data_IF_909187819284
#
_entry.id   IF_909187819284
#
_cell.length_a   1.000
_cell.length_b   1.000
_cell.length_c   1.000
_cell.angle_alpha   90.00
_cell.angle_beta   90.00
_cell.angle_gamma   90.00
#
_symmetry.space_group_name_H-M   'P 1'
#
loop_
_entity.id
_entity.type
_entity.pdbx_description
1 polymer ?
#
# COMPACT_ATOMS: atom_id res chain seq x y z
N UNK A 1 -32.61 37.89 48.13
CA UNK A 1 -32.29 39.01 46.92
C UNK A 1 -31.90 38.71 46.20
N UNK A 2 -32.76 38.75 44.93
CA UNK A 2 -32.13 38.42 43.55
C UNK A 2 -30.35 39.00 43.12
N UNK A 3 -29.99 38.51 42.19
CA UNK A 3 -29.66 39.06 41.46
C UNK A 3 -28.92 37.90 39.85
N UNK A 4 -29.86 38.19 39.48
CA UNK A 4 -29.70 37.80 38.10
C UNK A 4 -28.64 38.30 36.77
N UNK A 5 -27.67 37.84 36.52
CA UNK A 5 -26.38 38.68 36.14
C UNK A 5 -26.78 38.40 34.25
N UNK A 6 -27.85 38.99 33.70
CA UNK A 6 -27.79 38.94 32.16
C UNK A 6 -26.61 39.37 31.47
N UNK A 7 -25.89 38.58 31.21
CA UNK A 7 -24.48 38.99 30.24
C UNK A 7 -25.18 38.79 29.05
N UNK A 8 -25.27 40.06 28.61
CA UNK A 8 -26.18 40.42 26.63
C UNK A 8 -24.71 40.30 26.02
N UNK A 9 -24.83 39.62 24.67
CA UNK A 9 -23.88 39.28 23.18
C UNK A 9 -23.35 40.40 22.87
N UNK A 10 -22.25 40.35 22.77
CA UNK A 10 -21.11 41.31 21.72
C UNK A 10 -20.86 40.28 20.61
N UNK A 11 -21.15 39.69 19.93
CA UNK A 11 -20.84 38.78 18.97
C UNK A 11 -20.06 39.47 17.45
N UNK A 12 -18.38 39.49 17.95
CA UNK A 12 -17.81 40.10 16.64
C UNK A 12 -17.76 39.07 15.47
N UNK A 13 -18.49 38.96 15.17
CA UNK A 13 -17.77 38.44 13.92
C UNK A 13 -16.69 39.26 12.86
N UNK A 14 -15.28 38.49 12.79
CA UNK A 14 -13.95 39.22 12.49
C UNK A 14 -14.44 38.46 11.25
N UNK A 15 -14.72 38.61 10.35
CA UNK A 15 -14.72 37.62 8.81
C UNK A 15 -12.79 38.12 8.01
N UNK A 16 -12.38 37.15 9.14
CA UNK A 16 -10.73 37.07 8.11
C UNK A 16 -10.99 36.40 7.08
N UNK A 17 -10.82 36.18 5.85
CA UNK A 17 -10.41 35.38 5.13
C UNK A 17 -9.34 34.49 5.34
N UNK A 18 -8.88 33.50 5.80
CA UNK A 18 -8.28 32.77 6.00
C UNK A 18 -7.51 32.13 4.39
N UNK A 19 -6.35 32.36 4.00
CA UNK A 19 -5.96 32.07 2.85
C UNK A 19 -5.28 31.33 3.35
N UNK A 20 -5.74 29.84 3.40
CA UNK A 20 -4.79 28.70 4.09
C UNK A 20 -3.86 28.41 2.59
N UNK A 21 -2.67 28.25 3.85
CA UNK A 21 -1.40 27.84 2.58
C UNK A 21 -1.51 26.43 1.79
N UNK A 22 -1.70 26.29 0.67
CA UNK A 22 -1.99 25.02 -0.06
C UNK A 22 -0.66 24.52 0.59
N UNK A 23 -0.52 23.17 1.12
CA UNK A 23 0.41 22.37 1.72
C UNK A 23 0.36 21.80 0.26
N UNK A 24 2.06 21.24 -0.12
CA UNK A 24 2.74 20.81 -1.52
C UNK A 24 2.49 19.34 -1.12
N UNK A 25 1.34 18.91 -2.15
CA UNK A 25 1.43 17.52 -1.85
C UNK A 25 2.00 16.70 -2.46
N UNK A 26 3.24 15.56 -1.79
CA UNK A 26 4.14 14.54 -2.32
C UNK A 26 3.70 13.62 -2.42
N UNK A 27 3.53 12.90 -3.71
CA UNK A 27 3.54 11.41 -3.97
C UNK A 27 4.32 10.64 -3.45
N UNK A 28 4.42 9.73 -2.78
CA UNK A 28 5.64 8.70 -2.84
C UNK A 28 4.64 7.80 -3.50
N UNK A 29 5.88 7.11 -4.81
CA UNK A 29 6.19 5.72 -5.73
C UNK A 29 5.13 4.94 -4.38
N UNK A 30 4.03 4.41 -5.23
CA UNK A 30 3.88 4.03 -6.73
C UNK A 30 2.60 5.39 -7.04
N UNK A 31 2.55 6.56 -5.93
CA UNK A 31 1.47 7.61 -6.50
C UNK A 31 1.79 8.83 -7.53
N UNK A 32 0.91 9.17 -8.28
CA UNK A 32 1.84 10.27 -8.97
C UNK A 32 0.69 11.40 -8.92
N UNK A 33 1.15 12.65 -8.76
CA UNK A 33 0.46 13.79 -8.46
C UNK A 33 -0.42 14.03 -9.51
N UNK A 34 -1.90 14.18 -8.94
CA UNK A 34 -3.05 14.24 -10.13
C UNK A 34 -3.79 15.61 -9.32
N UNK A 35 -3.83 16.92 -9.95
CA UNK A 35 -4.03 18.27 -9.52
C UNK A 35 -3.58 18.48 -8.10
N UNK A 36 -4.16 18.27 -7.30
CA UNK A 36 -4.18 18.72 -5.38
C UNK A 36 -4.54 17.02 -5.13
N UNK A 37 -4.40 15.98 -5.54
CA UNK A 37 -4.42 14.52 -5.00
C UNK A 37 -3.48 13.82 -5.16
N UNK A 38 -2.93 12.66 -4.73
CA UNK A 38 -2.35 11.51 -5.23
C UNK A 38 -3.23 10.13 -5.63
N UNK A 39 -2.73 9.67 -6.94
CA UNK A 39 -3.42 8.96 -7.30
C UNK A 39 -2.22 7.80 -7.90
N UNK A 40 -3.06 6.71 -7.54
CA UNK A 40 -2.42 5.09 -7.99
C UNK A 40 -1.75 4.95 -9.54
N UNK A 41 -0.72 4.85 -9.66
CA UNK A 41 0.44 4.80 -11.09
C UNK A 41 1.08 3.12 -10.62
N UNK A 42 0.16 2.27 -11.26
CA UNK A 42 0.99 0.59 -10.90
C UNK A 42 1.69 0.43 -11.83
N UNK A 43 1.37 0.90 -13.14
CA UNK A 43 2.57 0.56 -13.98
C UNK A 43 3.54 1.27 -14.69
N UNK A 44 3.55 2.35 -13.47
CA UNK A 44 4.94 3.88 -13.79
C UNK A 44 4.45 4.67 -14.99
N UNK A 45 3.55 4.75 -15.47
CA UNK A 45 3.19 5.19 -16.90
C UNK A 45 3.05 6.72 -17.08
N UNK A 46 2.73 7.40 -15.77
CA UNK A 46 2.24 8.49 -15.33
C UNK A 46 0.81 8.76 -15.52
N UNK A 47 -0.22 7.90 -15.73
CA UNK A 47 -1.86 8.38 -15.57
C UNK A 47 -1.97 7.45 -14.61
N UNK A 48 -2.88 8.01 -14.21
CA UNK A 48 -4.08 7.87 -12.87
C UNK A 48 -4.30 6.14 -13.56
N UNK A 49 -4.45 5.13 -13.00
CA UNK A 49 -4.63 4.14 -13.10
C UNK A 49 -6.48 3.82 -13.45
N UNK A 50 -7.31 5.07 -12.89
CA UNK A 50 -8.16 4.91 -13.16
C UNK A 50 -8.76 6.02 -14.32
N UNK A 51 -7.97 6.29 -15.10
CA UNK A 51 -7.88 7.12 -15.84
C UNK A 51 -7.72 6.59 -17.34
N UNK A 52 -6.53 4.78 -16.90
CA UNK A 52 -6.68 4.51 -18.13
C UNK A 52 -7.66 3.56 -19.13
N UNK A 53 -9.40 3.58 -18.53
CA UNK A 53 -10.13 2.97 -18.91
C UNK A 53 -10.46 4.10 -20.07
N UNK A 54 -10.25 4.79 -20.08
CA UNK A 54 -10.95 6.30 -21.32
C UNK A 54 -10.51 6.53 -22.22
N UNK A 55 -9.64 6.00 -22.69
CA UNK A 55 -8.91 6.86 -23.76
C UNK A 55 -8.41 5.70 -24.98
N UNK A 56 -9.44 4.78 -25.98
CA UNK A 56 -9.29 4.63 -27.11
C UNK A 56 -10.12 4.50 -27.49
N UNK A 57 -11.14 5.76 -28.17
CA UNK A 57 -12.26 6.07 -28.96
C UNK A 57 -11.35 6.05 -30.86
N UNK A 58 -11.36 4.80 -31.64
CA UNK A 58 -11.39 5.87 -33.14
C UNK A 58 -13.01 4.94 -33.40
N UNK A 59 -13.73 6.67 -34.01
CA UNK A 59 -14.62 6.77 -34.75
C UNK A 59 -15.72 4.96 -35.48
N UNK A 60 -17.06 5.36 -35.51
CA UNK A 60 -17.49 4.22 -35.88
C UNK A 60 -17.36 4.11 -37.80
N UNK A 61 -16.89 2.69 -37.95
CA UNK A 61 -17.50 2.69 -39.61
C UNK A 61 -18.18 1.07 -39.67
N UNK A 62 -19.74 1.52 -39.67
CA UNK A 62 -20.51 0.86 -40.13
C UNK A 62 -20.05 0.09 -41.14
N UNK A 63 -19.84 -1.54 -40.93
CA UNK A 63 -20.02 -2.28 -42.12
C UNK A 63 -20.80 -3.91 -41.44
N UNK A 64 -21.86 -4.45 -42.45
CA UNK A 64 -22.55 -5.64 -42.27
C UNK A 64 -21.27 -6.84 -42.16
N UNK A 65 -22.28 -7.63 -41.43
CA UNK A 65 -21.36 -9.32 -40.69
C UNK A 65 -22.22 -10.21 -41.65
N UNK A 66 -21.13 -10.62 -42.59
CA UNK A 66 -21.35 -11.93 -42.94
C UNK A 66 -20.60 -12.79 -41.94
N UNK A 67 -21.26 -14.35 -42.20
CA UNK A 67 -21.25 -15.40 -41.22
C UNK A 67 -19.69 -15.84 -41.26
N UNK A 68 -19.00 -15.91 -40.25
CA UNK A 68 -17.52 -16.68 -40.42
C UNK A 68 -17.70 -17.49 -39.60
N UNK A 69 -17.32 -18.34 -39.93
CA UNK A 69 -16.78 -20.39 -39.07
C UNK A 69 -16.05 -20.78 -38.64
N UNK A 70 -16.47 -21.08 -37.21
CA UNK A 70 -15.11 -21.32 -36.44
C UNK A 70 -14.56 -22.46 -36.36
N UNK A 71 -13.23 -22.30 -36.71
CA UNK A 71 -12.45 -23.12 -36.66
C UNK A 71 -11.67 -23.56 -35.29
N UNK A 72 -11.21 -24.85 -34.43
CA UNK A 72 -10.84 -25.05 -33.15
C UNK A 72 -9.86 -24.07 -32.80
N UNK A 73 -9.51 -23.81 -31.88
CA UNK A 73 -8.27 -22.76 -31.09
C UNK A 73 -7.37 -24.00 -31.34
N UNK A 74 -6.24 -23.64 -32.29
CA UNK A 74 -4.61 -24.09 -32.26
C UNK A 74 -3.89 -23.63 -30.30
N UNK A 75 -3.42 -24.18 -29.66
CA UNK A 75 -2.93 -23.80 -28.69
C UNK A 75 -1.23 -23.76 -28.82
N UNK A 76 -1.16 -22.68 -29.13
CA UNK A 76 0.77 -22.84 -29.29
C UNK A 76 1.59 -22.35 -27.89
N UNK A 77 1.94 -23.27 -27.32
CA UNK A 77 2.58 -23.70 -26.51
C UNK A 77 4.12 -22.93 -27.17
N UNK A 78 4.50 -21.47 -26.74
CA UNK A 78 5.49 -21.11 -26.68
C UNK A 78 6.83 -21.80 -25.54
N UNK A 79 8.16 -22.48 -25.59
CA UNK A 79 8.92 -22.71 -24.73
C UNK A 79 9.20 -21.87 -24.00
N UNK A 80 9.73 -21.74 -22.67
CA UNK A 80 10.47 -20.65 -22.24
C UNK A 80 11.71 -20.75 -21.70
N UNK A 81 11.93 -19.34 -22.84
CA UNK A 81 12.95 -18.57 -23.54
C UNK A 81 13.77 -18.11 -22.05
N UNK A 82 14.75 -18.60 -21.31
CA UNK A 82 15.49 -18.75 -20.72
C UNK A 82 16.75 -18.19 -20.96
N UNK A 83 16.75 -16.38 -21.15
CA UNK A 83 17.95 -15.82 -21.13
C UNK A 83 18.81 -15.74 -19.73
N UNK A 84 19.61 -16.18 -19.89
CA UNK A 84 21.16 -16.15 -19.58
C UNK A 84 21.99 -15.06 -19.39
N UNK A 85 21.86 -13.73 -18.63
CA UNK A 85 23.06 -12.80 -19.15
C UNK A 85 24.29 -13.53 -18.74
N UNK A 86 25.13 -13.68 -19.52
CA UNK A 86 26.83 -13.72 -19.19
C UNK A 86 27.45 -12.70 -18.18
N UNK A 87 27.77 -13.15 -16.89
CA UNK A 87 28.55 -11.64 -16.89
C UNK A 87 29.95 -10.75 -16.89
N UNK A 88 29.83 -10.63 -17.95
CA UNK A 88 30.84 -9.23 -18.72
C UNK A 88 31.73 -8.55 -17.77
N UNK A 89 33.55 -9.48 -17.46
CA UNK A 89 34.22 -8.96 -16.43
C UNK A 89 34.56 -7.46 -17.54
N UNK A 90 34.53 -6.41 -17.42
CA UNK A 90 35.27 -5.58 -17.60
C UNK A 90 36.30 -5.50 -16.67
N UNK A 91 37.57 -5.85 -17.39
CA UNK A 91 39.37 -5.89 -17.09
C UNK A 91 39.85 -4.83 -17.78
N UNK A 92 39.49 -3.51 -16.86
CA UNK A 92 40.57 -2.01 -17.56
C UNK A 92 41.55 -2.00 -16.22
N UNK A 93 42.59 -1.84 -17.55
CA UNK A 93 43.68 -2.01 -17.56
C UNK A 93 44.92 -0.30 -16.81
N UNK A 94 45.36 -0.79 -16.21
CA UNK A 94 45.99 0.24 -14.90
C UNK A 94 46.89 0.71 -16.01
N UNK A 95 47.24 2.04 -15.96
CA UNK A 95 48.75 2.20 -16.98
C UNK A 95 49.20 3.71 -15.18
N UNK A 96 50.18 3.08 -14.59
CA UNK A 96 50.85 3.65 -13.79
C UNK A 96 52.31 5.04 -14.06
N UNK A 97 51.58 5.70 -13.51
CA UNK A 97 52.43 7.02 -13.75
C UNK A 97 53.26 7.41 -12.47
N UNK A 98 54.39 7.01 -12.73
CA UNK A 98 54.98 7.33 -11.35
C UNK A 98 55.48 8.75 -11.48
N UNK A 99 54.95 10.14 -10.34
CA UNK A 99 55.49 10.79 -9.71
C UNK A 99 55.34 10.72 -8.35
N UNK A 100 56.82 11.63 -8.12
CA UNK A 100 56.95 11.60 -6.83
C UNK A 100 56.19 12.43 -5.94
N UNK A 101 55.26 12.31 -4.75
CA UNK A 101 54.93 13.51 -4.55
C UNK A 101 55.29 13.40 -2.64
N UNK A 102 55.71 14.69 -2.24
CA UNK A 102 56.41 14.67 -0.41
C UNK A 102 54.98 14.32 0.02
N UNK A 103 55.39 13.81 1.31
CA UNK A 103 54.61 12.96 2.13
C UNK A 103 54.56 14.39 3.41
N UNK A 104 53.40 14.96 3.07
CA UNK A 104 52.79 15.55 4.44
C UNK A 104 51.37 14.93 4.12
N UNK A 105 51.18 14.47 4.85
CA UNK A 105 49.99 13.62 5.58
C UNK A 105 48.78 14.24 5.60
N UNK A 106 47.43 14.80 5.22
CA UNK A 106 46.30 15.54 5.65
C UNK A 106 46.13 14.41 6.43
N UNK A 107 45.53 14.75 8.09
CA UNK A 107 45.05 13.83 8.65
C UNK A 107 43.78 14.11 8.25
N UNK A 108 43.06 12.27 7.86
CA UNK A 108 41.88 12.36 7.69
C UNK A 108 40.82 12.80 8.53
N UNK A 109 40.55 14.08 8.26
CA UNK A 109 38.92 14.66 8.78
C UNK A 109 37.80 13.66 8.56
N UNK A 110 37.53 12.99 9.30
CA UNK A 110 36.30 11.89 9.19
C UNK A 110 35.02 12.75 9.58
N UNK A 111 34.42 13.79 9.09
CA UNK A 111 33.37 14.38 8.56
C UNK A 111 32.28 13.82 9.04
N UNK A 112 31.94 13.08 10.06
CA UNK A 112 31.17 12.16 10.33
C UNK A 112 29.68 13.13 10.48
N UNK A 113 28.81 12.37 9.29
CA UNK A 113 27.37 13.27 9.33
C UNK A 113 26.92 12.30 10.49
N UNK A 114 25.76 13.32 10.94
CA UNK A 114 24.98 12.93 11.74
C UNK A 114 24.26 12.23 11.61
N UNK A 115 24.10 11.07 12.58
CA UNK A 115 23.13 9.60 12.39
C UNK A 115 21.62 10.52 12.16
N UNK A 116 21.42 9.81 10.77
CA UNK A 116 19.98 10.27 10.43
C UNK A 116 19.05 9.40 10.55
N UNK A 117 17.95 9.07 11.28
CA UNK A 117 16.69 8.17 11.77
C UNK A 117 15.89 8.06 10.34
N UNK A 118 16.03 6.53 10.08
CA UNK A 118 14.56 6.13 8.93
C UNK A 118 14.41 4.90 9.85
N UNK A 119 13.12 4.73 8.97
CA UNK A 119 11.99 3.74 9.36
C UNK A 119 11.79 2.70 7.94
N UNK A 120 11.15 1.87 7.77
CA UNK A 120 10.79 1.09 7.32
C UNK A 120 9.23 0.67 6.72
N UNK A 121 8.71 1.53 7.52
CA UNK A 121 6.82 1.19 7.64
C UNK A 121 6.16 2.46 7.40
N UNK A 122 7.00 3.69 6.97
CA UNK A 122 6.58 4.71 6.90
C UNK A 122 6.00 6.14 8.17
N UNK A 123 6.62 4.95 9.25
CA UNK A 123 6.40 6.19 10.50
C UNK A 123 5.50 5.28 11.76
N UNK A 124 4.59 6.25 12.04
CA UNK A 124 3.38 4.72 12.81
C UNK A 124 2.34 4.51 11.65
N UNK A 125 2.93 3.04 11.95
CA UNK A 125 1.76 2.18 11.23
C UNK A 125 1.35 0.88 11.71
N UNK A 126 0.23 0.84 12.87
CA UNK A 126 0.39 -0.31 13.32
C UNK A 126 -0.12 -1.87 13.18
N UNK A 127 -0.28 -1.51 11.33
CA UNK A 127 -0.22 -2.83 10.65
C UNK A 127 1.11 -3.36 9.89
N UNK A 128 1.59 -2.65 9.78
CA UNK A 128 3.13 -3.32 9.08
C UNK A 128 4.03 -2.98 10.30
N UNK A 129 4.89 -3.98 10.43
CA UNK A 129 6.12 -4.71 11.55
C UNK A 129 6.88 -3.77 10.53
N UNK A 130 7.33 -2.51 11.65
CA UNK A 130 8.58 -1.86 10.95
C UNK A 130 9.76 -1.97 11.42
N UNK A 131 10.88 -1.45 11.63
CA UNK A 131 12.30 -1.24 11.71
C UNK A 131 12.92 0.17 11.74
N UNK A 132 12.72 0.88 12.54
CA UNK A 132 13.50 2.17 13.38
C UNK A 132 15.08 1.98 13.61
N UNK A 133 16.08 2.77 13.19
CA UNK A 133 17.34 3.11 12.55
C UNK A 133 17.99 4.39 12.59
N UNK A 134 18.94 4.43 13.75
CA UNK A 134 19.40 5.60 13.53
C UNK A 134 21.42 5.12 13.93
N UNK A 135 21.79 5.60 12.59
CA UNK A 135 23.54 5.56 12.93
C UNK A 135 23.81 3.71 13.38
N UNK A 136 24.05 3.18 14.48
CA UNK A 136 24.15 1.80 14.86
C UNK A 136 22.87 1.30 16.11
N UNK A 137 22.07 2.49 16.40
CA UNK A 137 20.69 2.24 17.13
C UNK A 137 19.77 1.88 15.94
N UNK A 138 19.19 0.47 16.28
CA UNK A 138 17.80 -0.03 15.70
C UNK A 138 17.11 -0.43 17.06
N UNK A 139 15.86 -0.38 16.37
CA UNK A 139 14.34 -0.80 17.10
C UNK A 139 13.59 -1.97 15.75
N UNK A 140 13.06 -2.27 16.65
CA UNK A 140 11.82 -3.33 15.97
C UNK A 140 10.61 -3.50 16.59
N UNK A 141 9.60 -3.34 15.82
CA UNK A 141 8.07 -3.49 16.54
C UNK A 141 7.57 -4.22 17.19
N UNK A 142 7.55 -4.35 18.32
CA UNK A 142 7.22 -5.83 18.87
C UNK A 142 5.71 -5.98 20.18
N UNK A 143 5.14 -7.13 19.65
CA UNK A 143 3.68 -7.14 20.46
C UNK A 143 4.07 -7.37 21.87
N UNK A 144 3.72 -6.24 22.73
CA UNK A 144 4.03 -6.66 24.22
C UNK A 144 2.61 -7.68 24.88
N UNK A 145 2.83 -9.11 24.69
CA UNK A 145 1.52 -9.82 25.02
C UNK A 145 0.85 -10.07 23.69
N UNK A 146 -0.65 -10.43 23.97
CA UNK A 146 -1.25 -10.54 22.18
C UNK A 146 -2.20 -9.57 22.56
N UNK A 147 -1.96 -8.23 22.84
CA UNK A 147 -2.72 -6.80 22.74
C UNK A 147 -2.35 -5.62 22.89
N UNK A 148 -0.57 -5.22 22.51
CA UNK A 148 0.20 -3.73 22.94
C UNK A 148 0.73 -4.10 21.91
N UNK A 149 0.76 -3.45 21.06
CA UNK A 149 1.92 -3.16 20.38
C UNK A 149 3.18 -1.99 20.88
N UNK A 150 4.11 -2.21 20.94
CA UNK A 150 5.19 -1.37 20.72
C UNK A 150 5.97 -1.03 19.64
N UNK A 151 5.14 0.08 18.98
CA UNK A 151 5.98 0.63 18.02
C UNK A 151 6.66 1.81 18.17
N UNK A 152 7.80 1.64 16.94
CA UNK A 152 9.02 2.34 17.05
C UNK A 152 8.88 3.11 15.67
N UNK A 153 9.48 4.44 15.59
CA UNK A 153 9.17 5.57 14.42
C UNK A 153 10.47 6.89 15.08
N UNK A 154 10.57 7.23 13.72
CA UNK A 154 11.32 8.72 14.19
C UNK A 154 10.32 10.02 14.21
N UNK A 155 10.77 10.26 15.68
CA UNK A 155 10.08 11.88 16.20
C UNK A 155 11.48 12.11 15.93
N UNK A 156 11.50 13.00 14.41
CA UNK A 156 12.65 13.82 14.01
C UNK A 156 13.50 13.02 14.10
N UNK A 157 15.29 13.41 14.49
CA UNK A 157 16.46 12.57 14.23
C UNK A 157 16.45 11.99 15.68
N UNK A 158 15.53 11.29 15.86
CA UNK A 158 15.55 10.30 17.58
C UNK A 158 14.79 9.01 17.05
N UNK A 159 15.04 7.79 17.49
CA UNK A 159 13.80 6.75 17.66
C UNK A 159 12.63 7.15 18.79
N UNK A 160 12.24 7.56 18.34
CA UNK A 160 10.55 7.24 19.40
C UNK A 160 9.90 5.77 19.57
N UNK A 161 9.17 5.43 21.04
CA UNK A 161 8.17 3.93 20.88
C UNK A 161 6.64 4.74 21.06
N UNK A 162 5.89 4.65 20.99
CA UNK A 162 4.09 4.60 21.68
C UNK A 162 3.87 3.19 21.49
N UNK A 163 3.12 3.46 22.57
CA UNK A 163 2.29 2.21 23.09
C UNK A 163 0.98 1.84 22.46
N UNK A 164 0.36 1.45 21.63
CA UNK A 164 -0.67 1.28 21.04
C UNK A 164 -1.66 -0.10 21.25
N UNK A 165 -2.79 0.28 21.79
CA UNK A 165 -3.29 -1.12 22.12
C UNK A 165 -4.56 -1.32 20.47
N UNK A 166 -4.08 -2.97 20.05
CA UNK A 166 -4.44 -3.94 19.26
C UNK A 166 -5.41 -4.11 19.70
N UNK A 167 -7.09 -3.58 19.37
CA UNK A 167 -8.10 -4.71 19.32
C UNK A 167 -8.38 -5.44 18.81
N UNK A 168 -8.02 -6.30 18.16
CA UNK A 168 -8.31 -7.87 18.00
C UNK A 168 -7.12 -8.91 17.97
N UNK A 169 -5.91 -7.91 18.36
CA UNK A 169 -4.55 -8.81 18.75
C UNK A 169 -3.27 -8.35 18.36
N UNK A 170 -2.20 -8.65 18.83
CA UNK A 170 -1.56 -8.17 18.11
C UNK A 170 -0.35 -9.34 17.85
N UNK A 171 0.26 -9.77 16.97
CA UNK A 171 1.09 -10.79 15.90
C UNK A 171 2.52 -9.93 15.23
N UNK A 172 3.57 -10.97 15.56
CA UNK A 172 4.67 -10.26 14.56
C UNK A 172 4.74 -9.28 14.73
N UNK A 173 4.63 -8.57 15.93
CA UNK A 173 4.95 -7.20 15.89
C UNK A 173 4.29 -6.35 14.66
N UNK A 174 3.04 -6.43 14.55
CA UNK A 174 2.20 -5.18 14.02
C UNK A 174 0.52 -6.04 14.83
N UNK A 175 -0.44 -4.92 14.69
CA UNK A 175 -1.53 -5.32 14.85
C UNK A 175 -2.53 -6.44 14.09
N UNK A 176 -3.06 -7.16 14.11
CA UNK A 176 -4.14 -8.27 13.65
C UNK A 176 -4.93 -7.35 12.76
N UNK A 177 -5.08 -7.50 11.41
CA UNK A 177 -6.44 -6.19 11.05
C UNK A 177 -6.87 -7.50 10.30
N UNK A 178 -8.03 -7.09 9.67
CA UNK A 178 -9.00 -7.72 8.70
C UNK A 178 -7.73 -7.48 7.78
N UNK A 179 -7.61 -9.10 7.59
CA UNK A 179 -6.78 -9.61 6.37
C UNK A 179 -7.36 -10.54 5.62
N UNK A 180 -7.55 -10.49 4.08
CA UNK A 180 -8.57 -10.74 3.24
C UNK A 180 -7.37 -11.60 2.12
N UNK A 181 -7.61 -12.61 1.91
CA UNK A 181 -6.87 -14.03 0.71
C UNK A 181 -6.93 -13.82 -0.69
N UNK A 182 -7.69 -13.38 -0.61
CA UNK A 182 -8.60 -12.70 -2.24
C UNK A 182 -8.26 -11.17 -2.83
N UNK A 183 -7.97 -10.42 -1.78
CA UNK A 183 -7.86 -9.10 -2.13
C UNK A 183 -9.03 -8.12 -2.12
N UNK A 184 -10.03 -8.57 -1.36
CA UNK A 184 -11.22 -7.81 -1.09
C UNK A 184 -12.49 -8.34 -1.78
N UNK A 185 -13.36 -7.24 -1.82
CA UNK A 185 -14.60 -7.67 -2.62
C UNK A 185 -14.47 -8.42 -4.04
N UNK A 186 -13.49 -9.33 -4.17
CA UNK A 186 -13.70 -10.36 -5.21
C UNK A 186 -14.25 -11.42 -5.58
N UNK A 187 -15.49 -11.80 -6.19
CA UNK A 187 -16.20 -12.57 -6.10
C UNK A 187 -15.98 -13.34 -7.32
N UNK A 188 -14.81 -14.01 -7.90
CA UNK A 188 -14.17 -14.17 -8.91
C UNK A 188 -13.07 -15.14 -8.47
N UNK A 189 -12.52 -15.29 -7.06
CA UNK A 189 -11.55 -16.04 -6.62
C UNK A 189 -12.26 -16.55 -5.09
N UNK A 190 -12.00 -17.70 -4.52
CA UNK A 190 -12.41 -18.08 -3.31
C UNK A 190 -11.51 -17.48 -2.45
N UNK A 191 -12.52 -16.13 -1.38
CA UNK A 191 -11.85 -15.60 -0.17
C UNK A 191 -11.79 -16.04 1.54
N UNK A 192 -10.91 -15.83 1.97
CA UNK A 192 -11.23 -15.87 2.85
C UNK A 192 -10.92 -14.62 4.32
N UNK A 193 -11.57 -14.44 4.34
CA UNK A 193 -11.11 -13.10 5.84
C UNK A 193 -10.68 -13.51 7.07
N UNK A 194 -9.64 -12.87 7.18
CA UNK A 194 -9.64 -13.43 8.91
C UNK A 194 -9.24 -12.12 9.82
N UNK A 195 -9.71 -12.59 10.58
CA UNK A 195 -9.81 -10.64 11.95
C UNK A 195 -9.02 -11.00 12.56
N UNK A 196 -8.78 -12.81 13.46
CA UNK A 196 -8.34 -12.70 14.21
C UNK A 196 -7.21 -14.52 14.29
N UNK A 197 -6.55 -14.71 15.04
CA UNK A 197 -6.16 -16.12 14.98
C UNK A 197 -7.06 -17.08 15.12
N UNK A 198 -8.30 -16.80 15.82
CA UNK A 198 -9.79 -17.87 16.19
C UNK A 198 -10.87 -17.91 15.36
N UNK A 199 -10.67 -16.54 14.46
CA UNK A 199 -11.81 -16.07 13.55
C UNK A 199 -11.81 -15.80 12.31
N UNK A 200 -12.45 -16.50 11.15
CA UNK A 200 -12.33 -16.52 9.81
C UNK A 200 -13.63 -16.76 9.45
N UNK A 201 -14.10 -15.98 8.16
CA UNK A 201 -15.28 -16.34 7.36
C UNK A 201 -14.78 -16.14 5.90
N UNK A 202 -14.85 -17.38 5.09
CA UNK A 202 -14.90 -17.58 4.13
C UNK A 202 -16.07 -17.46 3.14
N UNK A 203 -15.68 -17.40 1.76
CA UNK A 203 -16.80 -17.01 0.62
C UNK A 203 -17.47 -18.24 0.69
N UNK A 204 -19.21 -18.67 0.55
CA UNK A 204 -19.76 -19.23 0.57
C UNK A 204 -20.67 -18.82 -0.77
N UNK A 205 -21.09 -20.45 -1.61
CA UNK A 205 -22.00 -20.52 -2.15
C UNK A 205 -23.35 -20.95 -1.46
N UNK A 206 -24.55 -20.10 -1.65
CA UNK A 206 -25.74 -20.57 -1.75
C UNK A 206 -26.16 -21.93 -1.83
N UNK A 207 -26.87 -23.21 -0.94
CA UNK A 207 -27.23 -24.41 -1.30
C UNK A 207 -28.67 -24.20 -1.75
N UNK A 208 -29.11 -23.60 -1.87
CA UNK A 208 -30.35 -22.53 -2.42
C UNK A 208 -30.96 -23.01 -4.24
N UNK A 209 -29.91 -22.01 -4.37
CA UNK A 209 -30.05 -21.71 -5.99
C UNK A 209 -28.67 -21.99 -6.85
N UNK A 210 -27.48 -21.94 -6.07
CA UNK A 210 -26.70 -22.65 -6.87
C UNK A 210 -25.65 -21.75 -7.64
N UNK A 211 -26.21 -20.29 -7.44
CA UNK A 211 -25.86 -19.27 -8.42
C UNK A 211 -25.69 -17.75 -7.50
N UNK A 212 -25.91 -18.24 -6.09
CA UNK A 212 -26.04 -16.72 -5.17
C UNK A 212 -24.27 -17.28 -4.49
N UNK A 213 -23.40 -15.91 -4.49
CA UNK A 213 -22.23 -16.06 -3.49
C UNK A 213 -22.67 -15.29 -2.57
N UNK A 214 -22.48 -15.84 -1.33
CA UNK A 214 -21.98 -14.59 -0.03
C UNK A 214 -20.51 -14.23 -0.03
N UNK A 215 -20.16 -13.30 -0.51
CA UNK A 215 -18.84 -12.99 -0.32
C UNK A 215 -18.48 -11.82 0.94
N UNK A 216 -17.44 -12.57 1.36
CA UNK A 216 -17.05 -11.68 2.55
C UNK A 216 -15.51 -10.89 2.45
N UNK A 217 -15.69 -9.86 3.03
CA UNK A 217 -14.65 -9.01 2.50
C UNK A 217 -13.81 -8.08 3.77
N UNK A 218 -13.35 -7.79 3.68
CA UNK A 218 -11.92 -6.60 4.46
C UNK A 218 -12.64 -5.25 4.05
N UNK A 219 -13.92 -4.56 4.86
CA UNK A 219 -13.81 -3.19 4.19
C UNK A 219 -12.73 -2.22 4.92
N UNK A 220 -11.97 -2.67 5.95
CA UNK A 220 -11.25 -1.73 6.44
C UNK A 220 -10.48 -2.78 7.28
N UNK A 221 -9.09 -2.60 7.90
CA UNK A 221 -8.38 -2.95 8.89
C UNK A 221 -9.49 -3.72 10.08
N UNK A 222 -10.79 -2.72 10.64
CA UNK A 222 -11.39 -3.26 11.30
C UNK A 222 -12.41 -3.86 11.37
N UNK A 223 -12.81 -3.66 10.04
CA UNK A 223 -14.27 -3.96 9.80
C UNK A 223 -14.40 -4.93 8.69
N UNK A 224 -15.53 -6.10 8.94
CA UNK A 224 -15.94 -7.00 8.06
C UNK A 224 -17.07 -6.37 7.22
N UNK A 225 -16.83 -6.42 5.48
CA UNK A 225 -18.13 -6.73 5.02
C UNK A 225 -18.62 -8.11 4.45
N UNK A 226 -19.46 -8.03 4.11
CA UNK A 226 -19.92 -9.22 2.80
C UNK A 226 -21.43 -8.27 2.07
N UNK A 227 -21.24 -9.47 0.97
CA UNK A 227 -22.92 -9.25 0.18
C UNK A 227 -22.88 -10.02 -0.49
N UNK A 228 -24.17 -10.56 -1.33
CA UNK A 228 -24.63 -11.40 -2.22
C UNK A 228 -24.56 -11.37 -3.19
N UNK A 229 -24.24 -11.73 -3.99
CA UNK A 229 -23.35 -11.70 -5.06
C UNK A 229 -23.69 -12.73 -6.25
N UNK A 230 -24.93 -12.71 -7.55
CA UNK A 230 -25.39 -13.67 -8.36
C UNK A 230 -24.18 -13.54 -9.19
N UNK A 231 -23.68 -14.77 -9.23
CA UNK A 231 -23.00 -15.30 -10.22
C UNK A 231 -23.42 -15.60 -11.99
N UNK A 232 -21.88 -14.84 -12.89
CA UNK A 232 -22.95 -14.87 -14.16
C UNK A 232 -23.17 -16.52 -14.69
N UNK A 233 -22.57 -17.72 -13.90
CA UNK A 233 -22.97 -18.57 -14.99
C UNK A 233 -22.89 -19.73 -14.03
N UNK A 234 -22.24 -19.80 -12.80
CA UNK A 234 -22.64 -20.83 -11.30
C UNK A 234 -22.08 -20.75 -10.45
N UNK A 235 -21.89 -20.23 -9.42
CA UNK A 235 -21.39 -20.86 -8.29
C UNK A 235 -20.58 -21.92 -7.75
N UNK A 236 -19.81 -22.33 -7.77
CA UNK A 236 -18.77 -23.77 -7.63
C UNK A 236 -17.95 -23.18 -7.28
N UNK A 237 -17.22 -24.36 -5.92
CA UNK A 237 -15.94 -23.95 -5.09
C UNK A 237 -15.96 -22.87 -4.53
N UNK A 238 -17.15 -22.54 -3.90
CA UNK A 238 -17.06 -20.97 -3.04
C UNK A 238 -16.50 -19.67 -3.88
N UNK A 239 -16.61 -19.81 -5.16
CA UNK A 239 -16.67 -18.77 -5.71
C UNK A 239 -17.06 -17.93 -7.55
N UNK A 240 -17.72 -17.10 -7.71
CA UNK A 240 -18.44 -17.26 -9.05
C UNK A 240 -17.28 -17.42 -10.08
N UNK A 241 -18.33 -18.13 -11.24
CA UNK A 241 -17.60 -18.69 -12.82
C UNK A 241 -18.69 -17.83 -13.60
#
# INVERSE_FOLDING_TARGET
>A
MRLICVCLLVSSLVSGCLTVPKENVVCNTPYIRFQDDCCLDRNGNSICDADETTTTQPRPTTTTAAPTTTLPPTTTTLPPTTTTLAPTTTTVQATTTTAAPTTTLPQPTTTTEPPVCTESDGGIDEWVKGTTTRGMEAAVDKCVGSAILHEYYCGGNRIGMKQIDCTTGCDDGRCIGCEDSDGGDNPEVYGEVRMSSEWTKADKCSNIDGITLREFFCKSHTELGYRDVVCPTSCAGDYCH
#
